data_IF_246471087765
#
_entry.id   IF_246471087765
#
_cell.length_a   1.000
_cell.length_b   1.000
_cell.length_c   1.000
_cell.angle_alpha   90.00
_cell.angle_beta   90.00
_cell.angle_gamma   90.00
#
_symmetry.space_group_name_H-M   'P 1'
#
loop_
_entity.id
_entity.type
_entity.pdbx_description
1 polymer ?
#
# COMPACT_ATOMS: atom_id res chain seq x y z
N UNK A 1 -0.69 9.17 -11.06
CA UNK A 1 0.16 8.21 -10.46
C UNK A 1 0.00 6.75 -11.70
N UNK A 2 0.84 6.50 -11.95
CA UNK A 2 0.82 4.66 -12.05
C UNK A 2 0.48 3.59 -11.51
N UNK A 3 -0.74 2.97 -11.84
CA UNK A 3 -1.62 2.06 -10.79
C UNK A 3 -0.15 0.59 -10.28
N UNK A 4 -0.17 0.54 -9.25
CA UNK A 4 1.04 -0.60 -8.89
C UNK A 4 0.25 -1.52 -7.98
N UNK A 5 0.69 -2.50 -7.98
CA UNK A 5 -0.41 -3.87 -7.19
C UNK A 5 -0.29 -3.79 -5.66
N UNK A 6 0.67 -3.42 -4.91
CA UNK A 6 0.55 -2.77 -3.84
C UNK A 6 -0.26 -1.69 -3.47
N UNK A 7 -0.50 -0.69 -4.08
CA UNK A 7 -1.54 0.30 -3.80
C UNK A 7 -3.31 -0.43 -3.53
N UNK A 8 -3.71 -1.62 -3.89
CA UNK A 8 -4.44 -2.64 -3.83
C UNK A 8 -4.43 -2.66 -2.35
N UNK A 9 -3.22 -3.01 -1.39
CA UNK A 9 -3.45 -3.34 -0.20
C UNK A 9 -4.07 -2.47 0.86
N UNK A 10 -3.97 -1.25 0.40
CA UNK A 10 -4.57 -0.07 1.21
C UNK A 10 -6.27 -0.03 1.36
N UNK A 11 -6.69 -0.03 0.27
CA UNK A 11 -8.30 -0.15 0.62
C UNK A 11 -8.81 -1.12 1.07
N UNK A 12 -8.32 -2.90 0.57
CA UNK A 12 -8.18 -3.54 1.82
C UNK A 12 -8.29 -3.70 3.05
N UNK A 13 -7.22 -2.57 3.68
CA UNK A 13 -6.95 -2.45 5.26
C UNK A 13 -8.15 -1.63 5.70
N UNK A 14 -8.48 -0.61 4.76
CA UNK A 14 -9.62 -0.12 5.34
C UNK A 14 -10.56 -0.59 5.60
N UNK A 15 -11.32 -1.75 4.17
CA UNK A 15 -12.38 -2.91 4.81
C UNK A 15 -12.45 -3.61 5.91
N UNK A 16 -11.22 -4.76 6.18
CA UNK A 16 -10.93 -5.31 7.49
C UNK A 16 -11.19 -4.13 8.63
N UNK A 17 -10.77 -2.86 8.65
CA UNK A 17 -10.75 -1.95 9.67
C UNK A 17 -12.48 -1.88 10.07
N UNK A 18 -13.10 -1.62 9.08
CA UNK A 18 -14.40 -0.96 9.01
C UNK A 18 -15.24 -2.44 9.34
N UNK A 19 -15.18 -3.92 8.58
CA UNK A 19 -15.48 -5.12 9.47
C UNK A 19 -15.33 -5.37 10.39
N UNK A 20 -14.59 -4.85 11.63
CA UNK A 20 -13.58 -5.41 12.99
C UNK A 20 -14.48 -4.58 13.57
N UNK A 21 -14.63 -3.09 13.24
CA UNK A 21 -15.69 -2.04 13.98
C UNK A 21 -17.39 -2.38 13.84
N UNK A 22 -17.63 -2.45 12.59
CA UNK A 22 -18.83 -2.89 12.38
C UNK A 22 -19.76 -3.80 11.85
N UNK A 23 -18.81 -5.02 11.65
CA UNK A 23 -19.46 -6.51 11.78
C UNK A 23 -20.23 -6.58 10.09
N UNK A 24 -19.75 -5.84 9.51
CA UNK A 24 -20.30 -5.60 7.98
C UNK A 24 -19.72 -6.43 7.10
N UNK A 25 -19.32 -7.27 6.02
CA UNK A 25 -18.45 -7.63 4.80
C UNK A 25 -18.17 -6.60 4.04
N UNK A 26 -17.21 -6.08 3.60
CA UNK A 26 -16.89 -5.17 2.21
C UNK A 26 -16.02 -5.98 1.21
N UNK A 27 -17.00 -6.57 0.18
CA UNK A 27 -16.27 -7.64 -0.62
C UNK A 27 -15.55 -6.75 -1.89
N UNK A 28 -15.78 -5.53 -2.38
CA UNK A 28 -15.51 -4.46 -3.15
C UNK A 28 -14.53 -3.54 -2.72
N UNK A 29 -13.29 -3.26 -3.57
CA UNK A 29 -12.15 -2.34 -3.07
C UNK A 29 -12.34 -1.61 -4.93
N UNK A 30 -11.88 -0.41 -4.21
CA UNK A 30 -11.52 0.54 -5.39
C UNK A 30 -10.61 1.87 -5.19
N UNK A 31 -9.58 1.65 -6.19
CA UNK A 31 -8.19 2.80 -6.39
C UNK A 31 -8.64 3.62 -7.19
N UNK A 32 -8.74 5.36 -6.78
CA UNK A 32 -9.16 6.35 -7.89
C UNK A 32 -8.03 7.03 -8.66
N UNK A 33 -7.48 6.59 -9.19
CA UNK A 33 -5.96 7.33 -10.08
C UNK A 33 -6.33 8.64 -10.67
N UNK A 34 -5.72 9.85 -10.23
CA UNK A 34 -6.08 11.59 -10.95
C UNK A 34 -5.05 11.56 -11.35
N UNK A 35 -4.60 12.09 -12.66
CA UNK A 35 -3.29 12.25 -13.55
C UNK A 35 -3.70 13.81 -14.24
N UNK A 36 -3.16 14.84 -14.32
CA UNK A 36 -3.16 15.92 -15.09
C UNK A 36 -2.03 15.54 -16.26
N UNK A 37 -2.56 15.77 -17.60
CA UNK A 37 -1.93 15.82 -18.75
C UNK A 37 -2.21 16.95 -19.44
N UNK A 38 -1.24 17.70 -19.67
CA UNK A 38 -1.57 19.30 -21.19
C UNK A 38 -3.10 20.08 -20.37
N UNK A 39 -2.95 19.42 -19.08
CA UNK A 39 -3.89 20.57 -18.31
C UNK A 39 -5.72 19.57 -18.43
N UNK A 40 -5.52 18.78 -18.92
CA UNK A 40 -6.68 17.90 -18.73
C UNK A 40 -6.58 16.69 -17.60
N UNK A 41 -7.78 16.68 -16.98
CA UNK A 41 -7.71 15.73 -15.93
C UNK A 41 -8.16 14.38 -16.43
N UNK A 42 -7.18 13.44 -15.88
CA UNK A 42 -7.47 11.66 -16.84
C UNK A 42 -7.97 10.85 -15.35
N UNK A 43 -9.07 10.18 -15.64
CA UNK A 43 -9.56 9.70 -14.59
C UNK A 43 -9.11 8.28 -14.13
N UNK A 44 -8.46 7.36 -13.80
CA UNK A 44 -8.68 5.76 -13.92
C UNK A 44 -9.04 5.19 -12.24
N UNK A 45 -10.32 4.07 -13.07
CA UNK A 45 -10.91 3.69 -11.32
C UNK A 45 -10.35 2.14 -11.60
N UNK A 46 -9.61 2.22 -10.81
CA UNK A 46 -9.53 -0.13 -10.79
C UNK A 46 -10.49 -0.26 -9.35
N UNK A 47 -11.32 -1.14 -9.81
CA UNK A 47 -12.40 -1.47 -8.96
C UNK A 47 -11.61 -3.13 -9.00
N UNK A 48 -12.10 -3.66 -7.79
CA UNK A 48 -11.60 -5.34 -7.34
C UNK A 48 -11.83 -6.03 -6.31
N UNK A 49 -12.00 -7.13 -6.22
CA UNK A 49 -12.30 -7.67 -5.11
C UNK A 49 -11.79 -7.79 -3.73
N UNK A 50 -11.91 -7.69 -2.83
CA UNK A 50 -11.43 -8.11 -1.17
C UNK A 50 -10.86 -9.27 -1.57
N UNK A 51 -10.03 -10.18 -2.14
CA UNK A 51 -9.79 -11.60 -2.04
C UNK A 51 -9.25 -12.08 -0.98
N UNK A 52 -9.22 -13.12 -0.56
CA UNK A 52 -8.49 -13.95 0.70
C UNK A 52 -6.71 -13.26 0.40
N UNK A 53 -6.42 -13.83 -0.98
CA UNK A 53 -5.02 -13.06 -0.97
C UNK A 53 -4.59 -11.71 -0.22
N UNK A 54 -5.38 -11.43 -0.92
CA UNK A 54 -5.26 -9.84 -0.41
C UNK A 54 -5.37 -9.06 0.82
N UNK A 55 -6.45 -9.78 1.87
CA UNK A 55 -6.28 -9.85 3.09
C UNK A 55 -5.15 -10.33 3.40
N UNK A 56 -4.60 -11.38 3.70
CA UNK A 56 -3.50 -11.92 3.93
C UNK A 56 -2.16 -11.53 3.80
N UNK A 57 -2.26 -11.10 2.65
CA UNK A 57 -1.16 -9.93 2.41
C UNK A 57 -1.01 -8.80 2.78
N UNK A 58 -2.29 -8.09 3.18
CA UNK A 58 -2.24 -6.78 3.98
C UNK A 58 -2.12 -7.32 5.39
N UNK A 59 -2.52 -8.94 6.06
CA UNK A 59 -2.00 -8.90 7.74
C UNK A 59 -0.57 -9.11 8.08
N UNK A 60 0.12 -10.10 6.54
CA UNK A 60 1.39 -9.88 6.64
C UNK A 60 2.15 -9.01 6.87
N UNK A 61 1.87 -7.78 6.05
CA UNK A 61 2.79 -6.39 6.01
C UNK A 61 2.40 -5.98 7.49
N UNK A 62 1.40 -5.96 7.60
CA UNK A 62 1.35 -5.04 9.13
C UNK A 62 1.74 -5.82 10.20
N UNK A 63 1.86 -7.47 10.34
CA UNK A 63 2.40 -7.79 11.61
C UNK A 63 3.96 -7.64 11.32
N UNK A 64 4.58 -8.01 9.95
CA UNK A 64 5.94 -7.25 9.14
C UNK A 64 6.66 -5.94 10.44
N UNK A 65 5.44 -5.25 10.04
CA UNK A 65 5.51 -3.53 10.39
C UNK A 65 6.09 -3.66 12.07
N UNK A 66 4.93 -4.34 12.74
CA UNK A 66 4.56 -4.14 13.76
C UNK A 66 6.09 -4.77 14.61
N UNK A 67 6.78 -6.32 14.05
CA UNK A 67 7.55 -6.22 14.66
C UNK A 67 8.81 -5.74 14.79
N UNK A 68 8.97 -5.13 13.28
CA UNK A 68 10.03 -4.32 13.41
C UNK A 68 10.61 -3.16 14.04
N UNK A 69 9.18 -2.71 14.51
CA UNK A 69 8.94 -1.23 15.38
C UNK A 69 9.14 -1.79 16.71
N UNK A 70 8.13 -2.91 17.24
CA UNK A 70 8.46 -3.53 18.40
C UNK A 70 9.72 -3.99 18.90
N UNK A 71 10.60 -4.51 18.21
CA UNK A 71 12.28 -4.72 18.48
C UNK A 71 13.18 -4.25 17.95
N UNK A 72 12.42 -3.15 17.97
CA UNK A 72 13.72 -1.95 17.12
C UNK A 72 14.36 -2.72 15.95
N UNK A 73 14.52 -3.76 15.20
CA UNK A 73 15.12 -4.47 13.62
C UNK A 73 14.83 -3.22 13.17
N UNK A 74 15.95 -3.37 12.02
CA UNK A 74 16.50 -2.74 10.86
C UNK A 74 15.38 -3.56 9.67
N UNK A 75 14.57 -2.32 9.22
CA UNK A 75 13.38 -2.83 8.53
C UNK A 75 14.22 -3.24 6.55
N UNK A 76 15.61 -2.93 6.64
CA UNK A 76 16.51 -3.20 5.32
C UNK A 76 16.51 -2.45 4.46
N UNK A 77 17.04 -2.61 3.64
CA UNK A 77 17.04 -0.98 2.32
C UNK A 77 16.91 -2.60 1.05
N UNK A 78 16.56 -1.66 0.44
CA UNK A 78 16.44 -2.29 -1.29
C UNK A 78 17.90 -1.94 -1.81
N UNK A 79 17.97 -2.75 -3.13
CA UNK A 79 19.21 -1.66 -4.45
C UNK A 79 18.89 -0.60 -4.17
N UNK A 80 20.39 -0.43 -4.77
CA UNK A 80 20.49 1.02 -4.89
C UNK A 80 19.63 1.42 -6.52
N UNK A 81 19.29 0.32 -6.87
CA UNK A 81 18.74 0.48 -8.42
C UNK A 81 17.04 0.62 -8.78
N UNK A 82 16.99 0.37 -7.08
CA UNK A 82 15.35 0.36 -6.59
C UNK A 82 14.95 0.92 -5.66
N UNK A 83 15.84 1.95 -5.10
CA UNK A 83 15.28 2.73 -4.45
C UNK A 83 14.94 4.39 -5.11
N UNK A 84 13.94 4.84 -5.17
CA UNK A 84 13.86 6.02 -5.81
C UNK A 84 14.74 7.42 -5.17
N UNK A 85 15.17 8.09 -5.69
CA UNK A 85 15.81 9.57 -5.50
C UNK A 85 15.16 10.17 -5.00
N UNK A 86 13.68 10.34 -4.72
CA UNK A 86 13.02 11.07 -3.89
C UNK A 86 12.68 10.33 -2.24
N UNK A 87 13.60 9.02 -2.02
CA UNK A 87 13.37 8.88 -0.81
C UNK A 87 13.50 9.42 0.14
N UNK A 88 12.96 9.58 1.32
CA UNK A 88 13.47 10.44 2.54
C UNK A 88 14.56 9.80 3.36
N UNK A 89 14.71 9.04 3.22
CA UNK A 89 15.66 8.03 3.89
C UNK A 89 16.77 7.43 2.80
N UNK A 90 16.84 8.06 1.69
CA UNK A 90 18.31 7.96 0.22
C UNK A 90 19.78 8.26 1.22
N UNK A 91 20.00 9.30 1.53
CA UNK A 91 20.92 9.60 2.04
C UNK A 91 21.61 8.38 3.49
N UNK A 92 20.53 8.40 4.27
CA UNK A 92 21.07 7.65 5.57
C UNK A 92 21.26 5.89 5.14
N UNK A 93 20.77 5.57 3.98
CA UNK A 93 20.70 4.10 3.43
C UNK A 93 22.12 3.98 2.48
N UNK A 94 22.56 4.97 1.68
CA UNK A 94 23.40 4.67 1.30
C UNK A 94 24.59 6.12 0.85
N UNK A 95 24.25 6.86 1.56
CA UNK A 95 25.35 8.05 1.97
C UNK A 95 26.20 7.28 3.26
#
# INVERSE_FOLDING_TARGET
SEPQEWHRLSPVGYALVFESVHEVPVDICCNVYLNVENGKVLVRKDLFFASDELRQCWIEERDRKLEIVAEGKDPGKPERSQCKEDCMYFKVCYE
#
